data_IF_982238791265
#
_entry.id   IF_982238791265
#
_cell.length_a   1.000
_cell.length_b   1.000
_cell.length_c   1.000
_cell.angle_alpha   90.00
_cell.angle_beta   90.00
_cell.angle_gamma   90.00
#
_symmetry.space_group_name_H-M   'P 1'
#
loop_
_entity.id
_entity.type
_entity.pdbx_description
1 polymer ?
#
# COMPACT_ATOMS: atom_id res chain seq x y z
N UNK A 1 -5.78 -14.10 -4.61
CA UNK A 1 -5.20 -13.05 -3.69
C UNK A 1 -3.66 -12.39 -4.70
N UNK A 2 -4.21 -11.55 -5.23
CA UNK A 2 -2.81 -11.28 -6.73
C UNK A 2 -1.83 -11.02 -5.57
N UNK A 3 -0.67 -11.53 -6.14
CA UNK A 3 0.91 -10.84 -5.86
C UNK A 3 1.65 -10.34 -7.14
N UNK A 4 2.02 -9.37 -7.37
CA UNK A 4 2.68 -9.18 -8.43
C UNK A 4 4.28 -8.86 -7.65
N UNK A 5 5.11 -8.78 -8.90
CA UNK A 5 6.61 -8.44 -9.01
C UNK A 5 6.69 -7.68 -9.20
N UNK A 6 7.77 -6.55 -8.39
CA UNK A 6 7.94 -5.32 -9.47
C UNK A 6 9.41 -5.48 -9.55
N UNK A 7 10.13 -5.51 -10.53
CA UNK A 7 11.59 -5.16 -10.57
C UNK A 7 11.58 -3.40 -10.45
N UNK A 8 12.70 -3.05 -9.22
CA UNK A 8 12.84 -1.89 -9.09
C UNK A 8 14.12 -1.64 -7.80
N UNK A 9 14.98 -1.20 -8.16
CA UNK A 9 15.91 -0.75 -7.55
C UNK A 9 15.27 0.61 -6.25
N UNK A 10 14.29 0.85 -6.17
CA UNK A 10 13.46 1.79 -5.22
C UNK A 10 12.84 0.65 -3.67
N UNK A 11 13.03 1.32 -2.57
CA UNK A 11 13.59 1.06 -1.17
C UNK A 11 11.87 0.47 -1.06
N UNK A 12 11.44 -0.60 -0.48
CA UNK A 12 10.47 -1.23 -0.23
C UNK A 12 9.80 0.24 1.02
N UNK A 13 10.34 0.79 1.70
CA UNK A 13 9.53 2.38 2.44
C UNK A 13 9.48 3.55 1.29
N UNK A 14 9.88 3.36 0.53
CA UNK A 14 9.34 4.12 -0.74
C UNK A 14 8.13 4.13 -1.20
N UNK A 15 8.23 2.85 -1.68
CA UNK A 15 7.04 2.00 -2.24
C UNK A 15 5.31 2.20 -1.65
N UNK A 16 5.95 1.58 -0.04
CA UNK A 16 4.94 1.75 1.20
C UNK A 16 4.64 2.75 1.15
N UNK A 17 5.81 3.94 1.04
CA UNK A 17 5.11 5.49 1.39
C UNK A 17 4.37 5.63 0.16
N UNK A 18 4.22 5.17 -1.38
CA UNK A 18 3.26 5.64 -2.26
C UNK A 18 2.08 5.29 -2.36
N UNK A 19 1.87 3.68 -1.63
CA UNK A 19 0.78 3.06 -1.41
C UNK A 19 -0.06 3.99 -0.57
N UNK A 20 0.54 4.37 0.49
CA UNK A 20 0.11 5.15 2.08
C UNK A 20 -0.49 6.01 0.74
N UNK A 21 -0.16 6.92 0.19
CA UNK A 21 -0.41 8.41 -0.45
C UNK A 21 -1.50 8.14 -1.15
N UNK A 22 -1.74 6.97 -1.94
CA UNK A 22 -2.66 6.67 -2.82
C UNK A 22 -4.15 6.37 -2.21
N UNK A 23 -3.52 5.66 -1.14
CA UNK A 23 -4.90 5.47 -0.35
C UNK A 23 -5.23 6.37 0.39
N UNK A 24 -4.70 7.51 0.72
CA UNK A 24 -5.10 8.94 1.39
C UNK A 24 -5.74 9.66 0.32
N UNK A 25 -5.16 9.51 -1.50
CA UNK A 25 -6.36 10.52 -1.78
C UNK A 25 -7.52 9.74 -2.13
N UNK A 26 -7.61 8.92 -1.78
CA UNK A 26 -9.09 8.08 -1.98
C UNK A 26 -9.81 8.01 -0.73
N UNK A 27 -9.52 8.99 0.48
CA UNK A 27 -10.20 9.38 1.69
C UNK A 27 -10.28 7.77 2.57
N UNK A 28 -9.06 6.98 2.25
CA UNK A 28 -8.78 5.85 3.27
C UNK A 28 -7.62 6.17 4.61
N UNK A 29 -8.72 6.03 5.40
CA UNK A 29 -7.30 6.20 6.93
C UNK A 29 -6.02 4.67 6.65
N UNK A 30 -5.52 4.93 7.09
CA UNK A 30 -4.04 4.44 6.64
C UNK A 30 -3.45 4.15 7.71
N UNK A 31 -2.30 2.77 7.58
CA UNK A 31 -1.59 2.81 8.61
C UNK A 31 -0.16 1.99 7.90
N UNK A 32 0.56 2.65 8.39
CA UNK A 32 2.15 1.63 7.47
C UNK A 32 3.01 1.35 8.69
N UNK A 33 3.68 0.34 8.53
CA UNK A 33 4.32 0.01 9.28
C UNK A 33 5.36 -1.53 9.01
N UNK A 34 6.60 -1.98 9.79
CA UNK A 34 7.32 -2.41 9.21
C UNK A 34 8.83 -2.27 9.43
N UNK A 35 9.56 -3.10 8.41
CA UNK A 35 11.36 -2.40 8.58
C UNK A 35 11.86 -2.41 6.67
N UNK A 36 13.29 -2.55 6.51
CA UNK A 36 13.64 -2.44 5.26
C UNK A 36 13.51 -3.29 4.36
N UNK A 37 13.42 -4.38 4.86
CA UNK A 37 12.97 -6.04 4.16
C UNK A 37 11.60 -5.97 4.31
N UNK A 38 10.44 -5.36 4.67
CA UNK A 38 8.96 -6.19 4.66
C UNK A 38 8.51 -4.92 5.51
N UNK A 39 7.12 -4.00 4.29
CA UNK A 39 6.49 -3.06 4.74
C UNK A 39 5.21 -3.96 4.68
N UNK A 40 4.09 -3.29 5.39
CA UNK A 40 3.02 -3.31 5.61
C UNK A 40 2.53 -2.15 5.62
N UNK A 41 1.29 -1.96 4.53
CA UNK A 41 0.09 -0.95 4.69
C UNK A 41 -1.16 -1.31 4.50
N UNK A 42 -1.94 -0.93 5.92
CA UNK A 42 -3.33 -1.40 6.20
C UNK A 42 -3.79 -0.09 5.76
N UNK A 43 -4.82 0.03 5.10
CA UNK A 43 -5.80 1.00 4.38
C UNK A 43 -7.72 0.21 4.63
N UNK A 44 -8.23 1.29 5.24
CA UNK A 44 -9.62 1.28 5.78
C UNK A 44 -10.47 2.47 5.11
N UNK A 45 -11.63 2.06 4.54
CA UNK A 45 -12.52 3.04 4.19
C UNK A 45 -13.84 2.92 5.12
N UNK A 46 -14.70 3.41 5.77
CA UNK A 46 -15.52 3.39 6.75
C UNK A 46 -15.71 3.09 8.11
N UNK A 47 -15.04 3.79 8.59
CA UNK A 47 -14.90 3.39 10.22
C UNK A 47 -16.01 3.54 11.18
N UNK A 48 -16.00 3.85 12.45
CA UNK A 48 -16.88 3.77 13.69
C UNK A 48 -18.31 3.94 13.20
N UNK A 49 -17.91 5.06 11.82
CA UNK A 49 -19.29 6.06 11.99
C UNK A 49 -20.22 5.43 10.18
N UNK A 50 -19.28 4.16 9.54
CA UNK A 50 -19.62 3.76 8.47
C UNK A 50 -20.37 2.47 8.44
N UNK A 51 -20.39 1.65 9.69
CA UNK A 51 -20.85 0.46 10.51
C UNK A 51 -22.48 0.05 10.00
N UNK A 52 -23.03 1.10 9.70
CA UNK A 52 -24.88 1.17 9.44
C UNK A 52 -25.26 1.00 7.59
N UNK A 53 -23.75 0.81 6.92
CA UNK A 53 -24.06 1.04 5.81
C UNK A 53 -23.36 -0.43 4.95
N UNK A 54 -22.59 -0.96 5.33
CA UNK A 54 -22.15 -2.05 4.94
C UNK A 54 -21.22 -2.09 3.87
N UNK A 55 -20.68 -0.63 3.83
CA UNK A 55 -19.68 -0.10 2.79
C UNK A 55 -17.85 -0.20 3.57
N UNK A 56 -17.98 -1.00 4.87
CA UNK A 56 -16.47 -1.04 5.23
C UNK A 56 -15.39 -1.87 4.19
N UNK A 57 -14.66 -1.35 3.72
CA UNK A 57 -13.59 -1.62 2.75
C UNK A 57 -12.13 -1.51 3.90
N UNK A 58 -12.10 -2.92 3.82
CA UNK A 58 -10.45 -2.77 4.12
C UNK A 58 -9.87 -3.89 3.24
N UNK A 59 -8.33 -3.19 3.35
CA UNK A 59 -7.12 -3.89 1.91
C UNK A 59 -6.32 -4.03 3.48
N UNK A 60 -5.30 -4.69 3.29
CA UNK A 60 -4.00 -4.78 3.39
C UNK A 60 -2.62 -5.25 2.34
N UNK A 61 -1.44 -4.48 2.18
CA UNK A 61 -1.03 -4.48 1.21
C UNK A 61 0.69 -4.85 1.77
N UNK A 62 1.10 -6.04 1.61
CA UNK A 62 2.89 -6.44 1.94
C UNK A 62 3.59 -6.51 0.96
N UNK A 63 4.53 -5.41 1.51
CA UNK A 63 5.34 -5.37 0.37
C UNK A 63 6.47 -5.96 1.08
N UNK A 64 7.43 -6.91 0.13
CA UNK A 64 8.49 -7.22 0.68
C UNK A 64 9.94 -7.28 -0.18
N UNK A 65 10.81 -6.70 -0.22
CA UNK A 65 12.52 -6.98 -0.78
C UNK A 65 12.68 -8.14 -1.22
N UNK A 66 13.05 -7.92 -2.29
CA UNK A 66 13.51 -8.92 -3.09
C UNK A 66 14.78 -8.94 -3.72
N UNK A 67 15.60 -10.39 -4.25
CA UNK A 67 17.04 -9.82 -5.04
C UNK A 67 16.95 -8.72 -6.03
N UNK A 68 15.91 -8.56 -6.79
CA UNK A 68 16.11 -8.03 -8.01
C UNK A 68 14.48 -7.08 -7.68
N UNK A 69 14.06 -6.34 -6.93
CA UNK A 69 13.05 -5.87 -6.25
C UNK A 69 11.65 -6.09 -5.52
N UNK A 70 10.49 -5.83 -5.29
CA UNK A 70 9.69 -5.92 -4.66
C UNK A 70 8.28 -6.70 -4.96
N UNK A 71 8.12 -7.78 -3.62
CA UNK A 71 7.41 -8.58 -4.14
C UNK A 71 6.34 -7.75 -3.34
N UNK A 72 4.75 -7.38 -3.94
CA UNK A 72 3.64 -7.13 -3.59
C UNK A 72 2.35 -7.78 -3.25
N UNK A 73 1.80 -7.83 -2.39
CA UNK A 73 0.67 -8.81 -1.94
C UNK A 73 -0.47 -8.04 -1.53
N UNK A 74 -1.39 -7.90 -2.18
CA UNK A 74 -3.10 -7.48 -1.50
C UNK A 74 -3.93 -8.20 -0.93
N UNK A 75 -4.24 -8.33 -0.04
CA UNK A 75 -5.48 -9.19 0.94
C UNK A 75 -6.54 -8.44 1.87
N UNK A 76 -7.36 -8.83 1.57
CA UNK A 76 -8.24 -8.52 2.71
C UNK A 76 -7.35 -8.40 3.79
N UNK A 77 -8.06 -6.68 4.71
CA UNK A 77 -7.32 -6.54 5.82
C UNK A 77 -8.04 -6.77 6.79
N UNK A 78 -8.09 -7.06 8.09
CA UNK A 78 -8.05 -6.84 9.26
C UNK A 78 -7.27 -5.37 10.15
N UNK A 79 -8.57 -4.54 10.27
CA UNK A 79 -7.91 -3.56 10.37
C UNK A 79 -7.49 -3.64 11.85
N UNK A 80 -5.89 -3.51 12.08
CA UNK A 80 -5.62 -3.56 13.49
C UNK A 80 -5.54 -2.32 14.38
N UNK A 81 -6.96 -1.67 15.08
CA UNK A 81 -7.15 -0.47 16.50
C UNK A 81 -6.30 -0.45 16.51
N UNK A 82 -5.45 0.80 17.10
CA UNK A 82 -4.35 1.77 18.02
C UNK A 82 -5.01 1.58 19.00
N UNK A 83 -6.18 1.64 19.63
CA UNK A 83 -6.42 1.68 20.78
C UNK A 83 -6.64 0.62 21.79
N UNK A 84 -5.89 -0.11 21.21
CA UNK A 84 -5.27 -1.79 22.42
C UNK A 84 -4.51 -1.40 23.69
N UNK A 85 -4.10 0.21 23.74
CA UNK A 85 -2.95 0.49 24.47
C UNK A 85 -3.85 1.45 26.04
N UNK A 86 -4.94 1.35 26.08
CA UNK A 86 -5.68 1.77 27.58
C UNK A 86 -7.00 1.85 27.19
N UNK A 87 -7.94 1.30 28.29
CA UNK A 87 -9.44 0.94 28.44
C UNK A 87 -9.98 0.24 28.29
N UNK A 88 -10.36 -0.47 29.44
CA UNK A 88 -11.16 -1.78 29.44
C UNK A 88 -12.72 -1.84 28.66
N UNK A 89 -12.95 -0.84 27.59
CA UNK A 89 -14.47 -0.75 27.07
C UNK A 89 -14.38 -1.25 25.67
N UNK A 90 -13.41 -1.22 24.76
CA UNK A 90 -13.57 -2.02 23.83
C UNK A 90 -14.13 -3.10 22.83
N UNK A 91 -14.03 -4.07 23.70
CA UNK A 91 -13.77 -5.81 23.48
C UNK A 91 -15.31 -6.43 23.15
N UNK A 92 -16.49 -5.25 22.75
CA UNK A 92 -17.84 -6.10 22.47
C UNK A 92 -17.96 -6.01 21.03
N UNK A 93 -17.83 -5.14 20.01
CA UNK A 93 -17.94 -4.64 19.07
C UNK A 93 -17.08 -5.46 17.76
N UNK A 94 -15.69 -5.77 18.02
CA UNK A 94 -15.35 -6.93 16.94
C UNK A 94 -16.20 -8.06 16.33
N UNK A 95 -17.30 -8.20 16.53
CA UNK A 95 -18.13 -9.67 16.69
C UNK A 95 -18.87 -9.46 14.95
N UNK A 96 -18.76 -8.10 14.88
CA UNK A 96 -19.49 -7.88 13.04
C UNK A 96 -18.54 -7.49 12.14
N UNK A 97 -17.51 -7.08 12.53
CA UNK A 97 -16.45 -6.15 12.08
C UNK A 97 -15.79 -7.31 10.31
N UNK A 98 -16.61 -8.15 10.39
CA UNK A 98 -16.02 -9.13 8.71
C UNK A 98 -17.51 -9.60 8.64
N UNK A 99 -18.18 -8.75 7.94
CA UNK A 99 -19.10 -8.68 7.39
C UNK A 99 -19.00 -8.68 5.83
N UNK A 100 -18.40 -10.24 5.22
CA UNK A 100 -18.43 -10.92 4.23
C UNK A 100 -20.02 -10.89 3.44
N UNK A 101 -20.40 -9.69 2.59
CA UNK A 101 -21.38 -9.72 1.76
C UNK A 101 -21.34 -8.16 1.24
N UNK A 102 -21.42 -8.43 0.10
CA UNK A 102 -21.54 -7.47 -1.52
C UNK A 102 -19.77 -6.47 -1.28
N UNK A 103 -19.27 -6.94 -0.65
CA UNK A 103 -17.93 -5.70 -0.47
C UNK A 103 -16.78 -6.29 -1.56
N UNK A 104 -16.70 -8.05 -1.95
CA UNK A 104 -15.82 -8.38 -2.15
C UNK A 104 -15.25 -8.02 -3.65
N UNK A 105 -15.91 -7.47 -4.39
CA UNK A 105 -15.65 -6.96 -5.83
C UNK A 105 -14.91 -5.72 -5.86
N UNK A 106 -15.41 -4.76 -5.08
CA UNK A 106 -14.84 -3.52 -4.89
C UNK A 106 -13.59 -3.50 -4.25
N UNK A 107 -13.44 -4.62 -3.23
CA UNK A 107 -12.08 -4.63 -2.68
C UNK A 107 -10.82 -5.25 -3.87
N UNK A 108 -11.44 -6.12 -4.71
CA UNK A 108 -10.63 -7.02 -5.91
C UNK A 108 -10.40 -5.54 -6.89
N UNK A 109 -11.22 -4.79 -6.73
CA UNK A 109 -11.18 -3.54 -8.07
C UNK A 109 -9.90 -2.77 -7.25
N UNK A 110 -10.29 -2.48 -6.00
CA UNK A 110 -9.58 -1.72 -5.47
C UNK A 110 -8.06 -2.15 -5.29
N UNK A 111 -8.04 -3.28 -5.14
CA UNK A 111 -6.38 -4.27 -5.32
C UNK A 111 -5.74 -4.02 -6.65
N UNK A 112 -6.64 -4.36 -7.93
CA UNK A 112 -6.08 -4.63 -9.25
C UNK A 112 -6.10 -3.19 -9.63
N UNK A 113 -6.27 -1.86 -8.96
CA UNK A 113 -5.75 -0.38 -9.16
C UNK A 113 -4.95 -0.03 -8.73
N UNK A 114 -4.53 -0.49 -7.39
CA UNK A 114 -3.47 -0.38 -6.75
C UNK A 114 -2.23 -0.55 -7.79
N UNK A 115 -1.92 -1.98 -8.02
CA UNK A 115 -0.95 -2.83 -8.43
C UNK A 115 -1.00 -1.66 -9.67
N UNK A 116 -1.60 -2.02 -10.37
CA UNK A 116 -1.48 -0.67 -12.16
C UNK A 116 -1.20 0.32 -11.14
N UNK A 117 -1.98 0.78 -10.55
CA UNK A 117 -0.16 2.43 -10.03
C UNK A 117 0.57 2.05 -9.48
N UNK A 118 1.19 1.08 -9.04
CA UNK A 118 2.46 0.67 -8.59
C UNK A 118 3.38 0.08 -9.71
N UNK A 119 2.73 -0.19 -11.32
CA UNK A 119 3.35 -0.38 -12.33
C UNK A 119 3.80 0.75 -13.49
N UNK A 120 2.94 1.91 -12.79
CA UNK A 120 2.95 3.23 -13.59
C UNK A 120 4.22 3.41 -12.71
N UNK A 121 3.97 3.58 -11.51
CA UNK A 121 4.95 4.57 -10.56
C UNK A 121 6.47 4.25 -10.45
N UNK A 122 7.07 2.15 -10.83
CA UNK A 122 8.30 2.19 -10.48
C UNK A 122 8.61 1.97 -12.08
N UNK A 123 7.58 2.10 -13.44
CA UNK A 123 8.47 2.53 -14.78
C UNK A 123 8.57 4.05 -14.60
N UNK A 124 8.08 5.04 -14.32
CA UNK A 124 8.39 6.29 -14.18
C UNK A 124 9.42 6.27 -13.14
N UNK A 125 9.94 6.05 -11.75
CA UNK A 125 10.91 5.82 -11.74
C UNK A 125 12.24 5.46 -12.01
N UNK A 126 12.23 4.41 -12.82
CA UNK A 126 13.16 3.68 -13.35
C UNK A 126 13.62 4.18 -14.47
N UNK A 127 12.70 5.18 -15.42
CA UNK A 127 13.26 6.21 -16.72
C UNK A 127 13.79 7.68 -16.09
N UNK A 128 13.47 7.82 -14.86
CA UNK A 128 14.39 8.85 -14.07
C UNK A 128 15.69 8.54 -13.38
N UNK A 129 15.43 7.15 -13.53
CA UNK A 129 16.89 6.84 -12.36
C UNK A 129 17.79 6.73 -14.14
N UNK A 130 17.30 6.15 -15.76
CA UNK A 130 18.38 6.33 -16.16
C UNK A 130 18.81 7.48 -16.98
N UNK A 131 18.03 8.50 -17.27
CA UNK A 131 17.88 10.03 -17.38
C UNK A 131 19.00 10.92 -16.51
N UNK A 132 18.68 10.40 -15.28
CA UNK A 132 20.32 11.00 -14.64
C UNK A 132 21.54 10.35 -14.37
N UNK A 133 21.44 9.40 -15.20
CA UNK A 133 22.46 8.53 -14.99
C UNK A 133 23.60 9.30 -16.49
N UNK A 134 22.98 9.18 -17.78
CA UNK A 134 22.97 10.10 -18.56
C UNK A 134 22.90 11.13 -18.44
N UNK A 135 22.45 12.32 -17.70
CA UNK A 135 23.43 13.56 -17.95
C UNK A 135 24.68 13.37 -17.16
N UNK A 136 24.39 12.63 -16.22
CA UNK A 136 25.48 13.05 -14.90
C UNK A 136 27.18 12.29 -15.91
N UNK A 137 26.91 11.32 -17.15
CA UNK A 137 28.01 10.88 -18.27
C UNK A 137 28.12 12.34 -19.03
N UNK A 138 26.74 12.83 -19.45
CA UNK A 138 27.18 14.05 -20.67
C UNK A 138 27.67 15.25 -19.75
N UNK A 139 27.57 15.36 -18.47
CA UNK A 139 28.31 16.86 -18.22
C UNK A 139 29.62 16.40 -17.28
N UNK A 140 29.92 15.24 -17.49
CA UNK A 140 31.27 15.02 -17.50
C UNK A 140 32.57 15.01 -18.41
N UNK A 141 31.51 14.65 -19.59
CA UNK A 141 32.21 14.95 -20.70
C UNK A 141 32.97 16.20 -21.77
N UNK A 142 31.83 17.06 -21.07
CA UNK A 142 32.32 18.31 -21.46
C UNK A 142 33.79 18.70 -20.93
N UNK A 143 35.01 18.85 -20.96
CA UNK A 143 36.13 19.92 -21.10
C UNK A 143 35.96 21.35 -20.56
N UNK A 144 36.26 21.85 -19.32
CA UNK A 144 36.76 23.47 -19.75
C UNK A 144 37.56 23.91 -20.83
#
# INVERSE_FOLDING_TARGET
>A
MPVRFYKCRIPVEHLALAVEIWFKKKDFETQRFGNKEQMIVQARKGGLWASVAGMAQALTVRLKAWEDGVEVHTGAGKWLDKAAAGGVGWFVFWPLAVTAGVGVYQQAQLGEQLLTFLEHFVREADKDYHRQEENQKENKEVPE
#
